data_IF_175929301652
#
_entry.id   IF_175929301652
#
_cell.length_a   1.000
_cell.length_b   1.000
_cell.length_c   1.000
_cell.angle_alpha   90.00
_cell.angle_beta   90.00
_cell.angle_gamma   90.00
#
_symmetry.space_group_name_H-M   'P 1'
#
loop_
_entity.id
_entity.type
_entity.pdbx_description
1 polymer ?
#
# COMPACT_ATOMS: atom_id res chain seq x y z
N UNK A 1 -18.31 -17.59 37.60
CA UNK A 1 -17.09 -17.53 37.05
C UNK A 1 -17.41 -16.47 35.37
N UNK A 2 -16.39 -15.63 35.63
CA UNK A 2 -16.39 -14.43 34.59
C UNK A 2 -15.96 -15.24 33.83
N UNK A 3 -16.34 -15.67 32.56
CA UNK A 3 -15.61 -16.22 31.43
C UNK A 3 -14.84 -14.55 30.27
N UNK A 4 -13.78 -15.10 30.12
CA UNK A 4 -13.87 -13.83 29.14
C UNK A 4 -14.12 -13.99 28.03
N UNK A 5 -14.27 -12.96 27.53
CA UNK A 5 -14.93 -12.37 26.22
C UNK A 5 -13.95 -13.41 25.12
N UNK A 6 -14.60 -14.29 24.02
CA UNK A 6 -13.95 -14.31 22.46
C UNK A 6 -14.37 -13.34 21.67
N UNK A 7 -13.75 -13.51 20.56
CA UNK A 7 -14.01 -12.72 19.58
C UNK A 7 -13.82 -13.13 18.05
N UNK A 8 -14.65 -12.79 17.30
CA UNK A 8 -14.39 -13.28 15.88
C UNK A 8 -12.90 -13.43 15.04
N UNK A 9 -12.59 -13.74 14.33
CA UNK A 9 -11.24 -14.11 13.35
C UNK A 9 -11.01 -12.69 12.97
N UNK A 10 -11.77 -12.33 11.94
CA UNK A 10 -11.48 -11.09 10.97
C UNK A 10 -11.37 -9.83 11.47
N UNK A 11 -12.96 -9.77 12.06
CA UNK A 11 -12.68 -8.65 12.50
C UNK A 11 -12.94 -8.44 13.81
N UNK A 12 -12.53 -9.02 14.85
CA UNK A 12 -11.91 -9.09 16.25
C UNK A 12 -13.51 -8.55 16.62
N UNK A 13 -14.78 -8.66 16.26
CA UNK A 13 -16.03 -8.41 17.10
C UNK A 13 -16.20 -9.49 18.32
N UNK A 14 -16.69 -8.67 19.11
CA UNK A 14 -16.73 -9.10 20.75
C UNK A 14 -18.01 -10.21 20.71
N UNK A 15 -17.92 -11.68 21.27
CA UNK A 15 -19.16 -12.69 21.35
C UNK A 15 -19.52 -12.63 22.53
N UNK A 16 -20.67 -12.43 23.01
CA UNK A 16 -21.06 -12.43 23.95
C UNK A 16 -21.57 -13.59 24.03
N UNK A 17 -21.20 -14.37 25.20
CA UNK A 17 -21.86 -15.82 25.87
C UNK A 17 -23.15 -15.68 26.26
N UNK A 18 -24.10 -16.23 26.69
CA UNK A 18 -25.08 -16.65 27.43
C UNK A 18 -25.19 -16.04 29.01
N UNK A 19 -25.76 -15.59 29.49
CA UNK A 19 -25.74 -14.83 30.80
C UNK A 19 -24.27 -13.93 31.12
N UNK A 20 -23.29 -13.20 30.23
CA UNK A 20 -22.78 -13.02 30.08
C UNK A 20 -22.62 -11.03 29.93
N UNK A 21 -21.78 -10.45 30.48
CA UNK A 21 -22.37 -8.95 30.23
C UNK A 21 -23.58 -8.29 30.64
N UNK A 22 -24.26 -8.72 31.44
CA UNK A 22 -25.28 -7.92 32.18
C UNK A 22 -25.39 -6.52 32.28
N UNK A 23 -26.49 -6.14 31.53
CA UNK A 23 -26.16 -4.12 31.81
C UNK A 23 -24.98 -3.67 30.01
N UNK A 24 -24.18 -4.47 29.74
CA UNK A 24 -23.35 -3.90 28.69
C UNK A 24 -23.73 -4.21 27.08
N UNK A 25 -24.40 -5.30 26.75
CA UNK A 25 -24.84 -5.39 26.04
C UNK A 25 -25.49 -4.55 24.63
N UNK A 26 -26.12 -3.38 24.89
CA UNK A 26 -26.46 -2.15 24.48
C UNK A 26 -24.90 -1.89 23.87
N UNK A 27 -24.00 -1.72 24.49
CA UNK A 27 -22.88 -0.83 24.67
C UNK A 27 -21.70 -1.98 23.45
N UNK A 28 -21.61 -3.16 23.66
CA UNK A 28 -20.79 -4.49 22.87
C UNK A 28 -21.85 -4.49 21.37
N UNK A 29 -23.21 -4.28 21.65
CA UNK A 29 -24.09 -4.75 20.12
C UNK A 29 -23.41 -3.39 19.63
N UNK A 30 -23.72 -2.01 19.81
CA UNK A 30 -23.40 -0.95 19.35
C UNK A 30 -22.15 -0.60 18.65
N UNK A 31 -21.11 -1.26 19.57
CA UNK A 31 -19.43 -1.50 19.07
C UNK A 31 -19.10 -2.35 17.82
N UNK A 32 -20.11 -3.06 18.37
CA UNK A 32 -19.77 -4.21 17.03
C UNK A 32 -20.42 -3.57 15.61
N UNK A 33 -21.70 -3.32 15.55
CA UNK A 33 -21.92 -2.66 14.62
C UNK A 33 -21.20 -1.15 13.77
N UNK A 34 -20.68 -0.71 14.60
CA UNK A 34 -19.95 0.48 14.36
C UNK A 34 -18.20 -0.34 13.66
N UNK A 35 -18.06 -1.53 13.94
CA UNK A 35 -17.01 -2.01 13.46
C UNK A 35 -17.29 -2.46 12.31
N UNK A 36 -18.78 -2.94 12.08
CA UNK A 36 -19.46 -3.50 10.73
C UNK A 36 -19.40 -2.58 10.02
N UNK A 37 -19.71 -1.21 10.17
CA UNK A 37 -19.73 -0.47 9.49
C UNK A 37 -18.44 0.16 8.97
N UNK A 38 -17.66 0.18 9.96
CA UNK A 38 -15.86 0.85 8.94
C UNK A 38 -15.91 -0.50 8.31
N UNK A 39 -16.14 -1.58 8.88
CA UNK A 39 -15.80 -2.84 7.40
C UNK A 39 -16.40 -2.61 6.11
N UNK A 40 -17.58 -2.46 6.24
CA UNK A 40 -18.05 -1.78 4.64
C UNK A 40 -17.85 -1.04 3.82
N UNK A 41 -18.04 0.73 4.46
CA UNK A 41 -17.53 1.86 4.01
C UNK A 41 -16.68 2.52 4.74
N UNK A 42 -16.09 2.26 5.57
CA UNK A 42 -15.19 3.00 6.40
C UNK A 42 -13.78 3.49 5.52
N UNK A 43 -13.45 4.61 5.61
CA UNK A 43 -12.20 5.24 5.25
C UNK A 43 -11.10 5.83 6.49
N UNK A 44 -10.14 5.77 6.34
CA UNK A 44 -9.22 5.93 7.44
C UNK A 44 -8.02 6.76 6.31
N UNK A 45 -7.19 7.42 6.90
CA UNK A 45 -5.75 8.41 6.73
C UNK A 45 -4.89 7.58 7.67
N UNK A 46 -3.60 6.95 6.56
CA UNK A 46 -2.73 6.43 7.35
C UNK A 46 -1.50 7.13 7.32
N UNK A 47 -0.77 7.76 8.16
CA UNK A 47 0.62 8.63 7.92
C UNK A 47 1.45 8.19 7.87
N UNK A 48 2.46 8.23 6.72
CA UNK A 48 3.61 6.97 6.10
C UNK A 48 4.84 7.90 6.32
N UNK A 49 4.42 9.29 7.22
CA UNK A 49 5.67 9.91 7.60
C UNK A 49 6.68 9.51 8.36
N UNK A 50 6.74 8.71 9.26
CA UNK A 50 7.31 8.46 10.86
C UNK A 50 9.00 7.73 9.98
N UNK A 51 9.07 7.25 8.67
CA UNK A 51 10.34 6.89 8.25
C UNK A 51 10.41 5.15 9.02
N UNK A 52 9.42 4.67 9.44
CA UNK A 52 9.38 3.21 10.30
C UNK A 52 8.38 2.36 9.60
N UNK A 53 8.36 1.17 9.51
CA UNK A 53 6.84 0.14 8.99
C UNK A 53 5.66 1.03 9.83
N UNK A 54 4.46 1.26 9.54
CA UNK A 54 3.36 1.58 10.41
C UNK A 54 2.54 -0.15 10.24
N UNK A 55 2.10 -0.10 11.28
CA UNK A 55 1.17 -1.51 11.70
C UNK A 55 0.04 -0.71 11.80
N UNK A 56 -1.30 -1.68 11.06
CA UNK A 56 -2.46 -1.38 11.39
C UNK A 56 -2.90 -1.98 12.13
N UNK A 57 -3.98 -1.69 13.20
CA UNK A 57 -4.38 -2.25 14.08
C UNK A 57 -5.42 -3.09 14.43
N UNK A 58 -5.89 -4.19 14.35
CA UNK A 58 -7.10 -4.86 14.80
C UNK A 58 -7.68 -5.28 15.95
N UNK A 59 -7.87 -4.24 16.53
CA UNK A 59 -8.48 -4.09 17.85
C UNK A 59 -9.70 -5.09 18.54
N UNK A 60 -9.42 -5.93 19.46
CA UNK A 60 -10.59 -6.87 19.98
C UNK A 60 -11.62 -6.00 20.39
N UNK A 61 -12.89 -6.05 20.30
CA UNK A 61 -13.93 -5.58 20.67
C UNK A 61 -14.12 -3.94 20.34
N UNK A 62 -13.18 -3.40 19.80
CA UNK A 62 -13.26 -1.68 19.43
C UNK A 62 -13.25 -1.48 17.82
N UNK A 63 -13.42 -0.06 17.76
CA UNK A 63 -13.03 0.65 16.41
C UNK A 63 -11.74 0.29 16.02
N UNK A 64 -10.87 0.61 15.00
CA UNK A 64 -9.41 0.59 14.90
C UNK A 64 -8.95 0.52 13.44
N UNK A 65 -8.14 1.59 13.08
CA UNK A 65 -7.56 1.63 11.64
C UNK A 65 -7.82 0.55 10.63
N UNK A 66 -7.05 -0.59 11.19
CA UNK A 66 -7.20 -1.73 9.74
C UNK A 66 -8.77 -2.65 10.16
N UNK A 67 -9.63 -1.98 10.48
CA UNK A 67 -11.13 -2.79 10.44
C UNK A 67 -12.02 -1.54 9.23
N UNK A 68 -10.82 -0.62 8.87
CA UNK A 68 -11.79 0.32 7.56
C UNK A 68 -11.45 -0.66 6.39
N UNK A 69 -12.47 -0.43 5.50
CA UNK A 69 -12.02 -0.60 4.57
C UNK A 69 -11.08 -0.16 3.18
N UNK A 70 -11.13 0.82 3.47
CA UNK A 70 -10.67 2.16 2.74
C UNK A 70 -9.30 2.88 3.18
N UNK A 71 -7.95 2.74 2.83
CA UNK A 71 -6.99 3.09 3.53
C UNK A 71 -6.41 3.93 2.92
N UNK A 72 -6.24 5.15 2.99
CA UNK A 72 -4.96 6.32 2.11
C UNK A 72 -4.53 6.74 3.24
N UNK A 73 -3.01 6.51 2.16
CA UNK A 73 -2.14 6.26 2.62
C UNK A 73 -1.65 7.74 2.59
N UNK A 74 -0.90 8.61 3.29
CA UNK A 74 -0.96 10.09 3.33
C UNK A 74 0.73 10.58 4.44
N UNK A 75 1.17 11.62 3.79
CA UNK A 75 1.86 12.41 4.23
C UNK A 75 3.42 12.06 3.56
N UNK A 76 4.56 12.81 3.40
CA UNK A 76 5.80 13.35 3.15
C UNK A 76 6.65 12.28 3.51
N UNK A 77 7.04 11.15 3.05
CA UNK A 77 7.81 9.90 3.21
C UNK A 77 9.94 10.27 3.36
N UNK A 78 10.24 9.63 4.54
CA UNK A 78 11.41 10.30 4.51
C UNK A 78 12.09 8.87 4.77
N UNK A 79 11.43 7.58 4.74
CA UNK A 79 12.58 6.19 4.18
C UNK A 79 11.53 5.26 3.28
N UNK A 80 12.49 4.14 2.98
CA UNK A 80 11.45 3.17 3.07
C UNK A 80 10.76 2.78 3.69
N UNK A 81 9.56 2.26 3.72
CA UNK A 81 8.62 1.63 4.82
C UNK A 81 7.45 0.89 3.93
N UNK A 82 6.74 -0.07 5.12
CA UNK A 82 5.62 -0.93 4.96
C UNK A 82 4.49 -0.74 5.26
N UNK A 83 3.39 -0.39 4.68
CA UNK A 83 2.34 -0.73 5.31
C UNK A 83 1.58 -2.30 5.90
N UNK A 84 1.80 -2.90 7.23
CA UNK A 84 2.31 -4.22 7.86
C UNK A 84 0.40 -4.23 7.97
N UNK A 85 -0.01 -5.51 7.46
CA UNK A 85 -1.11 -5.60 7.84
C UNK A 85 -0.93 -6.78 8.88
N UNK A 86 -2.04 -6.66 9.72
CA UNK A 86 -1.95 -8.01 10.89
C UNK A 86 -2.40 -9.41 10.19
N UNK A 87 -1.45 -10.18 10.84
CA UNK A 87 -1.61 -11.87 10.41
C UNK A 87 -2.92 -12.35 11.12
N UNK A 88 -2.99 -11.61 12.12
CA UNK A 88 -4.41 -12.86 13.34
C UNK A 88 -4.81 -11.18 14.16
N UNK A 89 -5.75 -11.78 14.71
CA UNK A 89 -6.83 -11.42 16.01
C UNK A 89 -6.65 -12.57 16.88
N UNK A 90 -7.01 -11.77 18.38
CA UNK A 90 -7.65 -12.73 19.22
C UNK A 90 -8.05 -14.05 19.10
N UNK A 91 -8.86 -13.76 17.55
CA UNK A 91 -9.68 -15.69 17.42
C UNK A 91 -9.25 -15.71 16.23
N UNK A 92 -7.80 -15.33 16.32
CA UNK A 92 -7.20 -16.33 14.86
C UNK A 92 -6.46 -15.59 13.67
N UNK A 93 -6.44 -16.34 12.69
CA UNK A 93 -5.65 -15.52 11.34
C UNK A 93 -6.88 -15.13 10.96
N UNK A 94 -6.58 -13.89 10.53
CA UNK A 94 -7.05 -12.70 9.92
C UNK A 94 -7.48 -12.61 8.60
N UNK A 95 -8.22 -12.66 7.81
CA UNK A 95 -8.22 -12.46 6.17
C UNK A 95 -8.53 -11.03 6.27
N UNK A 96 -8.43 -10.21 5.53
CA UNK A 96 -8.91 -8.77 5.08
C UNK A 96 -8.87 -8.32 3.80
N UNK A 97 -9.77 -7.77 2.89
CA UNK A 97 -9.66 -7.40 1.84
C UNK A 97 -9.55 -5.36 2.05
N UNK A 98 -8.45 -4.80 1.87
CA UNK A 98 -8.78 -3.38 1.48
C UNK A 98 -8.55 -2.75 0.39
N UNK A 99 -9.28 -1.50 0.10
CA UNK A 99 -8.72 -1.07 -0.99
C UNK A 99 -7.67 0.33 -0.50
N UNK A 100 -6.28 0.24 -0.75
CA UNK A 100 -5.54 1.23 -0.79
C UNK A 100 -4.99 2.45 -1.73
N UNK A 101 -5.29 3.35 -1.60
CA UNK A 101 -4.77 4.25 -2.35
C UNK A 101 -3.37 5.13 -1.66
N UNK A 102 -2.48 5.23 -2.50
CA UNK A 102 -1.55 5.85 -2.33
C UNK A 102 -1.71 7.36 -2.73
N UNK A 103 -1.74 8.30 -1.56
CA UNK A 103 -1.79 9.80 -1.45
C UNK A 103 -0.46 10.22 -0.39
N UNK A 104 0.52 9.24 -0.75
CA UNK A 104 1.91 9.69 -0.42
C UNK A 104 3.15 11.13 -1.09
N UNK A 105 3.50 11.82 -0.41
CA UNK A 105 4.55 12.39 -1.22
C UNK A 105 6.08 11.62 -1.20
N UNK A 106 6.49 11.54 -2.47
CA UNK A 106 7.44 10.88 -2.52
C UNK A 106 8.67 11.82 -3.51
N UNK A 107 8.45 12.98 -3.73
CA UNK A 107 8.71 14.14 -4.72
C UNK A 107 10.41 14.45 -4.09
N UNK A 108 10.31 13.75 -2.62
CA UNK A 108 12.08 14.34 -2.66
C UNK A 108 12.92 13.59 -3.33
N UNK A 109 14.16 14.20 -3.70
CA UNK A 109 16.02 13.19 -4.24
C UNK A 109 15.59 11.81 -3.78
N UNK A 110 16.01 11.61 -3.03
CA UNK A 110 15.80 10.07 -2.96
C UNK A 110 14.34 9.14 -2.80
N UNK A 111 13.71 9.04 -3.53
CA UNK A 111 12.78 8.38 -3.69
C UNK A 111 12.67 6.62 -3.11
N UNK A 112 11.34 7.16 -1.73
CA UNK A 112 11.57 6.16 -1.25
C UNK A 112 10.58 5.18 -2.05
N UNK A 113 10.44 3.98 -1.18
CA UNK A 113 9.84 2.62 -2.21
C UNK A 113 8.75 2.74 -0.81
N UNK A 114 7.28 2.50 -1.11
CA UNK A 114 6.08 2.13 -0.46
C UNK A 114 5.80 0.55 -0.75
N UNK A 115 5.68 -0.26 0.31
CA UNK A 115 5.32 -1.53 -0.10
C UNK A 115 4.11 -1.34 1.18
N UNK A 116 3.48 -2.86 0.96
CA UNK A 116 2.40 -3.16 1.73
C UNK A 116 3.15 -5.05 1.88
N UNK A 117 2.31 -5.77 2.90
CA UNK A 117 2.99 -7.06 3.26
C UNK A 117 1.80 -7.44 4.38
N UNK A 118 1.89 -8.67 4.72
CA UNK A 118 0.97 -9.28 5.88
C UNK A 118 2.20 -9.33 6.89
N UNK A 119 1.80 -9.50 8.36
CA UNK A 119 2.96 -9.28 9.47
C UNK A 119 3.56 -11.05 9.27
N UNK A 120 4.51 -10.65 9.55
CA UNK A 120 6.19 -12.18 9.02
C UNK A 120 6.11 -12.24 7.67
N UNK A 121 5.16 -11.61 6.35
CA UNK A 121 5.60 -12.13 5.27
C UNK A 121 6.67 -11.71 5.18
N UNK A 122 7.78 -12.29 4.15
CA UNK A 122 9.07 -11.66 3.44
C UNK A 122 8.61 -11.47 1.88
N UNK A 123 7.36 -11.40 1.35
CA UNK A 123 6.98 -10.91 0.41
C UNK A 123 6.17 -9.90 -0.01
N UNK A 124 6.88 -8.30 0.43
CA UNK A 124 6.12 -7.33 0.06
C UNK A 124 5.84 -6.96 -1.06
N UNK A 125 4.41 -6.39 -1.13
CA UNK A 125 4.10 -5.55 -2.60
C UNK A 125 4.31 -4.08 -2.44
N UNK A 126 5.22 -3.93 -3.59
CA UNK A 126 5.39 -2.35 -4.00
C UNK A 126 4.35 -1.60 -4.11
N UNK A 127 4.11 -0.26 -3.60
CA UNK A 127 2.69 0.19 -4.28
C UNK A 127 3.33 1.19 -5.26
N UNK A 128 2.45 1.77 -6.39
CA UNK A 128 3.30 2.46 -7.56
C UNK A 128 2.86 3.54 -7.29
N UNK A 129 3.61 4.83 -7.03
CA UNK A 129 3.30 6.47 -6.75
C UNK A 129 2.24 6.44 -7.26
N UNK A 130 0.91 7.46 -6.47
CA UNK A 130 -0.41 7.42 -6.61
C UNK A 130 -1.13 6.25 -7.40
N UNK A 131 -1.08 5.05 -6.81
CA UNK A 131 -2.22 4.07 -7.07
C UNK A 131 -3.12 3.97 -6.08
N UNK A 132 -4.02 3.16 -6.71
CA UNK A 132 -5.39 2.66 -5.98
C UNK A 132 -5.39 1.44 -6.37
N UNK A 133 -4.90 0.32 -5.17
CA UNK A 133 -5.11 -1.25 -5.35
C UNK A 133 -6.23 -2.02 -4.41
N UNK A 134 -6.69 -2.86 -5.12
CA UNK A 134 -7.06 -3.98 -4.09
C UNK A 134 -6.34 -4.91 -3.52
N UNK A 135 -6.45 -4.98 -1.96
CA UNK A 135 -5.09 -5.79 -1.44
C UNK A 135 -6.22 -6.90 -0.68
N UNK A 136 -5.85 -8.65 -0.64
CA UNK A 136 -6.33 -9.37 -0.19
C UNK A 136 -5.50 -9.91 1.05
N UNK A 137 -5.35 -9.59 2.25
CA UNK A 137 -4.21 -10.34 3.12
C UNK A 137 -5.31 -12.23 3.71
N UNK A 138 -4.28 -12.93 3.59
CA UNK A 138 -5.17 -14.33 4.13
C UNK A 138 -4.49 -14.62 5.54
N UNK A 139 -3.70 -13.50 5.97
CA UNK A 139 -3.08 -13.93 7.01
C UNK A 139 -2.23 -14.32 7.15
N UNK A 140 -1.38 -14.75 6.03
CA UNK A 140 0.14 -15.03 5.51
C UNK A 140 0.70 -14.17 4.51
N UNK A 141 0.28 -13.95 3.59
CA UNK A 141 0.92 -13.49 2.76
C UNK A 141 0.04 -12.07 2.18
N UNK A 142 0.28 -11.17 1.33
CA UNK A 142 -0.67 -10.16 0.94
C UNK A 142 -0.91 -10.38 -0.59
N UNK A 143 -2.19 -10.74 -1.30
CA UNK A 143 -2.12 -10.55 -2.77
C UNK A 143 -3.05 -8.92 -3.51
N UNK A 144 -2.40 -8.44 -5.05
CA UNK A 144 -2.78 -7.32 -5.60
C UNK A 144 -3.73 -7.79 -6.82
N UNK A 145 -4.69 -6.79 -6.97
CA UNK A 145 -5.11 -6.43 -7.75
C UNK A 145 -4.55 -4.57 -8.13
N UNK A 146 -4.25 -4.20 -9.47
CA UNK A 146 -4.30 -2.43 -9.41
C UNK A 146 -5.08 -2.22 -10.03
N UNK A 147 -6.54 -1.34 -8.89
CA UNK A 147 -7.68 -1.05 -9.51
C UNK A 147 -7.50 0.37 -10.70
N UNK A 148 -6.34 1.19 -9.82
CA UNK A 148 -6.01 2.42 -10.58
C UNK A 148 -4.59 2.50 -10.58
N UNK A 149 -4.23 2.81 -11.85
CA UNK A 149 -2.59 3.27 -12.16
C UNK A 149 -2.21 4.51 -11.75
N UNK A 150 -1.89 4.92 -10.98
CA UNK A 150 -1.09 6.07 -10.48
C UNK A 150 -0.34 7.00 -11.49
N UNK A 151 -0.15 8.36 -11.61
CA UNK A 151 0.64 9.05 -12.64
C UNK A 151 1.71 9.63 -11.31
N UNK A 152 2.78 9.12 -11.98
CA UNK A 152 4.11 9.90 -11.24
C UNK A 152 4.76 10.88 -12.46
N UNK A 153 4.66 11.90 -11.40
CA UNK A 153 5.26 13.23 -12.29
C UNK A 153 6.79 13.45 -11.89
N UNK A 154 7.91 12.87 -12.77
CA UNK A 154 9.43 13.34 -13.31
C UNK A 154 9.38 14.32 -13.86
N UNK A 155 9.61 15.80 -12.94
CA UNK A 155 10.61 17.06 -13.60
C UNK A 155 12.15 16.80 -13.26
N UNK A 156 12.78 16.86 -14.81
CA UNK A 156 14.44 16.61 -14.93
C UNK A 156 14.95 17.72 -13.86
N UNK A 157 14.15 19.13 -13.91
CA UNK A 157 15.36 19.83 -12.76
C UNK A 157 15.06 19.54 -11.40
N UNK A 158 14.03 18.52 -10.80
CA UNK A 158 14.14 17.84 -9.24
C UNK A 158 14.85 16.11 -9.34
N UNK A 159 14.33 15.51 -10.84
CA UNK A 159 14.64 14.13 -10.57
C UNK A 159 15.03 13.93 -12.01
N UNK A 160 16.64 13.38 -11.71
CA UNK A 160 16.92 12.55 -13.25
C UNK A 160 17.63 10.89 -13.16
N UNK A 161 17.81 10.67 -12.08
CA UNK A 161 17.47 9.13 -11.76
C UNK A 161 16.05 8.90 -11.07
N UNK A 162 15.42 7.33 -11.41
CA UNK A 162 14.26 6.85 -11.08
C UNK A 162 14.54 5.48 -11.04
N UNK A 163 14.43 4.73 -10.25
CA UNK A 163 14.17 3.43 -9.94
C UNK A 163 12.62 2.39 -9.88
N UNK A 164 12.41 2.28 -11.25
CA UNK A 164 10.90 2.29 -11.31
C UNK A 164 10.17 0.89 -10.65
N UNK A 165 8.77 0.89 -10.04
CA UNK A 165 8.42 -0.48 -10.05
C UNK A 165 7.63 -0.55 -10.52
N UNK A 166 7.11 -2.28 -10.55
CA UNK A 166 5.57 -2.33 -11.43
C UNK A 166 4.56 -2.01 -11.24
N UNK A 167 3.90 -1.58 -11.99
CA UNK A 167 2.31 -0.80 -12.33
C UNK A 167 3.01 0.73 -12.64
N UNK A 168 4.42 1.12 -12.08
CA UNK A 168 4.11 2.84 -12.67
C UNK A 168 3.81 3.05 -13.89
N UNK A 169 3.69 4.47 -13.89
CA UNK A 169 2.83 5.41 -14.80
C UNK A 169 3.91 6.54 -14.91
N UNK A 170 5.07 6.54 -15.97
CA UNK A 170 5.79 8.05 -15.60
C UNK A 170 5.76 9.18 -16.39
N UNK A 171 5.03 10.16 -16.17
CA UNK A 171 4.96 10.98 -17.21
C UNK A 171 6.19 11.97 -16.63
N UNK A 172 7.07 12.15 -17.43
CA UNK A 172 8.32 12.50 -17.87
C UNK A 172 8.50 13.87 -18.43
N UNK A 173 9.09 14.65 -17.55
CA UNK A 173 9.30 16.78 -18.22
C UNK A 173 10.92 16.46 -18.38
N UNK A 174 11.81 15.95 -19.46
CA UNK A 174 13.10 16.27 -19.05
C UNK A 174 13.49 17.72 -20.25
N UNK A 175 11.96 18.57 -19.87
CA UNK A 175 13.24 19.74 -20.32
C UNK A 175 14.26 20.72 -20.13
N UNK A 176 14.53 20.55 -18.55
CA UNK A 176 15.93 20.89 -17.80
C UNK A 176 16.89 19.95 -18.42
N UNK A 177 17.48 18.68 -18.49
CA UNK A 177 18.09 17.78 -18.56
C UNK A 177 17.62 16.30 -18.62
N UNK A 178 18.64 15.30 -19.00
CA UNK A 178 18.38 13.87 -19.66
C UNK A 178 17.84 12.96 -18.37
N UNK A 179 17.06 12.03 -18.07
CA UNK A 179 16.49 11.51 -16.85
C UNK A 179 16.67 9.94 -17.48
N UNK A 180 17.24 9.44 -16.71
CA UNK A 180 17.20 7.80 -16.35
C UNK A 180 16.09 7.01 -15.11
N UNK A 181 15.61 5.79 -16.43
CA UNK A 181 14.74 5.40 -15.47
C UNK A 181 15.48 4.00 -15.28
N UNK A 182 15.47 3.26 -14.29
CA UNK A 182 15.82 2.11 -14.12
C UNK A 182 14.90 1.36 -13.67
N UNK A 183 14.72 -0.11 -14.42
CA UNK A 183 13.35 -0.84 -14.60
C UNK A 183 13.71 -1.24 -12.93
N UNK A 184 12.65 -2.78 -12.54
CA UNK A 184 12.76 -3.40 -11.70
C UNK A 184 13.78 -4.23 -11.52
N UNK A 185 14.49 -4.72 -10.26
CA UNK A 185 15.71 -5.91 -10.64
C UNK A 185 14.61 -7.31 -10.74
N UNK A 186 13.91 -7.86 -10.34
CA UNK A 186 13.17 -8.67 -10.34
C UNK A 186 11.61 -8.89 -11.45
N UNK A 187 11.84 -8.54 -12.24
CA UNK A 187 10.48 -8.35 -12.93
C UNK A 187 9.59 -9.80 -13.27
N UNK A 188 8.22 -9.96 -12.80
CA UNK A 188 7.17 -11.19 -13.07
C UNK A 188 6.85 -11.10 -14.44
N UNK A 189 6.52 -11.81 -14.91
CA UNK A 189 5.66 -12.43 -15.93
C UNK A 189 4.09 -10.73 -15.92
N UNK A 190 3.55 -10.12 -16.70
CA UNK A 190 2.76 -9.32 -16.32
C UNK A 190 3.11 -7.70 -16.21
N UNK A 191 4.45 -8.13 -15.23
CA UNK A 191 4.91 -6.68 -14.69
C UNK A 191 4.82 -5.47 -16.06
N UNK A 192 4.21 -4.26 -15.85
CA UNK A 192 4.30 -3.06 -16.84
C UNK A 192 4.90 -1.62 -16.40
N UNK A 193 6.15 -1.37 -16.72
CA UNK A 193 6.33 0.32 -16.59
C UNK A 193 6.12 1.21 -17.74
N UNK A 194 5.05 2.13 -18.16
CA UNK A 194 4.46 3.08 -18.60
C UNK A 194 5.71 4.42 -18.37
N UNK A 195 6.01 5.00 -19.56
CA UNK A 195 6.81 6.27 -19.75
C UNK A 195 6.29 6.74 -21.02
N UNK A 196 5.74 8.08 -20.45
CA UNK A 196 5.14 9.33 -21.36
C UNK A 196 5.84 10.48 -21.08
N UNK A 197 6.50 11.27 -22.57
CA UNK A 197 6.83 12.21 -22.39
C UNK A 197 5.67 13.44 -22.41
N UNK A 198 6.29 14.16 -21.71
CA UNK A 198 5.45 15.23 -21.15
C UNK A 198 6.05 16.79 -20.85
N UNK A 199 6.95 16.60 -22.16
CA UNK A 199 7.84 18.10 -21.93
C UNK A 199 7.31 19.13 -22.43
N UNK A 200 7.25 20.24 -22.11
CA UNK A 200 6.64 21.71 -22.54
C UNK A 200 7.40 21.79 -24.11
N UNK A 201 8.94 21.49 -23.82
CA UNK A 201 10.13 21.72 -25.06
C UNK A 201 10.67 20.27 -25.41
N UNK A 202 11.14 20.48 -26.29
CA UNK A 202 12.36 19.78 -26.65
C UNK A 202 12.20 18.22 -26.66
N UNK A 203 11.59 17.63 -25.33
CA UNK A 203 10.97 16.45 -25.25
C UNK A 203 12.26 15.59 -25.24
N UNK A 204 12.22 14.56 -25.06
CA UNK A 204 13.21 13.10 -25.35
C UNK A 204 14.09 13.32 -26.17
N UNK A 205 13.48 13.99 -27.18
CA UNK A 205 14.74 14.54 -28.67
C UNK A 205 15.93 15.31 -28.05
N UNK A 206 15.54 15.96 -27.14
CA UNK A 206 16.34 16.86 -26.71
C UNK A 206 17.34 16.41 -25.63
N UNK A 207 16.95 16.26 -24.75
CA UNK A 207 17.09 15.30 -23.35
C UNK A 207 16.26 14.16 -23.02
N UNK A 208 17.54 13.34 -23.36
CA UNK A 208 16.77 11.45 -23.70
C UNK A 208 16.28 11.32 -22.07
N UNK A 209 15.66 10.31 -22.23
CA UNK A 209 15.35 9.23 -21.03
C UNK A 209 15.93 8.23 -21.18
N UNK A 210 16.73 8.00 -20.55
CA UNK A 210 17.71 6.41 -20.57
C UNK A 210 17.00 5.58 -19.99
N UNK A 211 16.46 4.18 -20.42
CA UNK A 211 15.62 2.97 -19.64
C UNK A 211 17.02 2.21 -19.38
N UNK A 212 17.30 1.78 -18.38
CA UNK A 212 18.13 0.81 -17.71
C UNK A 212 17.25 -0.33 -16.99
N UNK A 213 17.67 -1.01 -18.21
CA UNK A 213 17.06 -2.52 -18.04
C UNK A 213 17.66 -3.21 -16.54
N UNK A 214 18.45 -2.64 -15.75
CA UNK A 214 19.06 -2.70 -14.17
C UNK A 214 19.45 -4.52 -14.37
N UNK A 215 19.98 -4.93 -15.18
CA UNK A 215 20.98 -6.11 -15.71
C UNK A 215 20.00 -7.14 -16.12
N UNK A 216 19.00 -7.21 -16.52
CA UNK A 216 17.68 -7.88 -16.78
C UNK A 216 17.92 -7.93 -18.65
N UNK A 217 18.04 -9.15 -18.96
CA UNK A 217 17.73 -9.60 -20.25
C UNK A 217 16.14 -8.60 -21.03
N UNK A 218 16.73 -8.20 -22.33
CA UNK A 218 15.10 -7.62 -22.67
C UNK A 218 15.71 -8.98 -24.10
N UNK A 219 13.91 -9.41 -24.27
CA UNK A 219 14.04 -10.24 -25.23
C UNK A 219 14.81 -11.51 -25.41
N UNK A 220 15.11 -11.93 -24.04
CA UNK A 220 16.08 -13.30 -23.95
C UNK A 220 17.57 -12.70 -24.24
N UNK A 221 17.94 -11.72 -24.94
CA UNK A 221 19.35 -10.95 -25.15
C UNK A 221 19.74 -10.95 -23.69
N UNK A 222 21.18 -11.70 -23.78
CA UNK A 222 22.19 -11.60 -22.80
C UNK A 222 22.30 -9.97 -23.04
N UNK A 223 23.22 -9.58 -22.31
CA UNK A 223 23.94 -8.02 -21.61
C UNK A 223 24.62 -8.13 -22.80
#
# INVERSE_FOLDING_TARGET
TNMASTFSTDLALELVATGEKAGLWGTITNTNLQILQQSATGVVDVAMTAGTDKTLLLSDGATSDGKNIYLRLTGTMTANVSLIIPASTTGGTATRVYIVQDATDRTTANKYTLSIKTAGSSNPIAVPVGATMLIHSNGTDARLDILQKGNFAITSSSITAYTAVAGDNLLIDTTAAEVTITLPASPAMGDEVSIMDVSTTGGFGTNKVTVNRNSQPIRGAAS
#
